data_IF_701110289404
#
_entry.id   IF_701110289404
#
_cell.length_a   1.000
_cell.length_b   1.000
_cell.length_c   1.000
_cell.angle_alpha   90.00
_cell.angle_beta   90.00
_cell.angle_gamma   90.00
#
_symmetry.space_group_name_H-M   'P 1'
#
loop_
_entity.id
_entity.type
_entity.pdbx_description
1 polymer ?
#
# COMPACT_ATOMS: atom_id res chain seq x y z
N UNK A 1 1.34 -3.85 -14.43
CA UNK A 1 -0.29 -4.19 -14.77
C UNK A 1 -0.64 -4.75 -13.28
N UNK A 2 -2.52 -4.21 -13.23
CA UNK A 2 -2.25 -4.45 -11.25
C UNK A 2 -3.38 -6.25 -11.25
N UNK A 3 -3.46 -6.64 -12.26
CA UNK A 3 -3.85 -8.18 -12.64
C UNK A 3 -4.87 -8.63 -11.61
N UNK A 4 -5.93 -7.70 -11.13
CA UNK A 4 -7.14 -7.68 -10.60
C UNK A 4 -6.84 -7.53 -9.00
N UNK A 5 -5.65 -6.74 -8.84
CA UNK A 5 -5.16 -6.08 -7.74
C UNK A 5 -5.29 -5.01 -7.35
N UNK A 6 -6.56 -4.31 -7.21
CA UNK A 6 -6.92 -2.63 -7.32
C UNK A 6 -7.91 -2.34 -6.03
N UNK A 7 -7.93 -1.50 -5.38
CA UNK A 7 -8.68 -0.83 -4.00
C UNK A 7 -9.96 0.10 -5.43
N UNK A 8 -11.21 -0.16 -4.74
CA UNK A 8 -12.63 0.69 -5.24
C UNK A 8 -13.05 0.82 -4.15
N UNK A 9 -12.79 2.23 -4.05
CA UNK A 9 -14.20 2.75 -2.37
C UNK A 9 -15.28 2.08 -2.43
N UNK A 10 -16.01 2.59 -3.91
CA UNK A 10 -17.89 2.04 -3.89
C UNK A 10 -17.40 1.96 -5.10
N UNK A 11 -17.75 0.22 -5.74
CA UNK A 11 -18.30 -0.25 -6.74
C UNK A 11 -20.14 -0.59 -6.74
N UNK A 12 -20.55 -0.43 -7.17
CA UNK A 12 -21.93 -0.76 -7.81
C UNK A 12 -22.64 -0.02 -8.78
N UNK A 13 -24.05 0.45 -8.07
CA UNK A 13 -24.69 1.24 -9.56
C UNK A 13 -24.70 2.45 -10.20
N UNK A 14 -23.15 3.54 -9.49
CA UNK A 14 -22.71 3.98 -10.61
C UNK A 14 -21.27 3.71 -11.19
N UNK A 15 -20.76 2.79 -10.77
CA UNK A 15 -19.39 2.43 -10.76
C UNK A 15 -19.29 0.39 -11.37
N UNK A 16 -20.01 0.45 -12.32
CA UNK A 16 -20.37 -1.13 -12.48
C UNK A 16 -18.75 -1.80 -12.81
N UNK A 17 -18.44 -2.54 -11.58
CA UNK A 17 -17.40 -3.75 -11.88
C UNK A 17 -17.80 -4.82 -13.00
N UNK A 18 -16.87 -5.23 -13.82
CA UNK A 18 -16.63 -6.56 -14.51
C UNK A 18 -16.19 -7.05 -14.53
N UNK A 19 -15.64 -8.39 -15.18
CA UNK A 19 -14.99 -9.43 -15.56
C UNK A 19 -14.62 -9.79 -13.99
N UNK A 20 -13.16 -10.76 -13.96
CA UNK A 20 -12.79 -10.81 -12.66
C UNK A 20 -12.23 -10.09 -11.56
N UNK A 21 -12.98 -10.24 -10.77
CA UNK A 21 -12.80 -9.48 -9.24
C UNK A 21 -11.63 -10.49 -8.54
N UNK A 22 -11.55 -11.51 -8.91
CA UNK A 22 -10.87 -12.36 -7.91
C UNK A 22 -8.93 -11.08 -7.47
N UNK A 23 -9.06 -11.19 -5.82
CA UNK A 23 -7.94 -10.37 -5.60
C UNK A 23 -7.87 -8.56 -5.57
N UNK A 24 -9.35 -8.25 -5.66
CA UNK A 24 -9.94 -6.39 -5.91
C UNK A 24 -9.97 -6.22 -4.28
N UNK A 25 -10.01 -5.04 -3.78
CA UNK A 25 -10.36 -4.69 -2.66
C UNK A 25 -11.44 -3.71 -3.07
N UNK A 26 -12.37 -4.08 -2.79
CA UNK A 26 -13.72 -3.39 -3.37
C UNK A 26 -14.75 -2.98 -1.92
N UNK A 27 -15.23 -1.43 -2.04
CA UNK A 27 -16.75 -1.59 -1.07
C UNK A 27 -17.71 -1.09 -1.70
N UNK A 28 -19.11 -1.26 -1.24
CA UNK A 28 -20.25 -0.74 -1.87
C UNK A 28 -20.57 0.91 -1.35
N UNK A 29 -22.10 0.91 -2.20
CA UNK A 29 -22.87 2.11 -1.59
C UNK A 29 -23.47 1.64 -0.30
N UNK A 30 -23.79 0.99 -0.07
CA UNK A 30 -24.04 0.58 1.57
C UNK A 30 -22.94 0.47 2.63
N UNK A 31 -21.56 -0.08 2.39
CA UNK A 31 -20.18 0.00 2.87
C UNK A 31 -19.48 0.39 2.17
N UNK A 32 -19.15 1.80 2.40
CA UNK A 32 -17.75 2.20 1.04
C UNK A 32 -16.23 1.37 1.71
N UNK A 33 -15.60 1.34 0.84
CA UNK A 33 -14.46 0.66 1.60
C UNK A 33 -13.44 2.09 1.47
N UNK A 34 -13.18 2.16 3.09
CA UNK A 34 -11.92 2.91 3.44
C UNK A 34 -10.92 2.80 3.52
N UNK A 35 -9.85 3.37 2.33
CA UNK A 35 -8.11 3.04 2.48
C UNK A 35 -7.14 2.87 3.79
N UNK A 36 -7.88 3.77 4.66
CA UNK A 36 -6.81 4.19 6.18
C UNK A 36 -5.78 4.95 5.67
N UNK A 37 -6.12 5.96 4.81
CA UNK A 37 -4.60 6.51 4.43
C UNK A 37 -5.21 8.14 5.52
N UNK A 38 -3.20 8.26 5.41
CA UNK A 38 -3.49 9.79 6.21
C UNK A 38 -3.89 10.56 5.58
N UNK A 39 -3.54 12.25 6.08
CA UNK A 39 -3.27 13.44 5.42
C UNK A 39 -2.45 13.39 4.55
N UNK A 40 -2.67 14.08 3.17
CA UNK A 40 -2.20 14.25 2.27
C UNK A 40 -0.66 14.81 2.53
N UNK A 41 0.54 14.39 2.49
CA UNK A 41 1.68 15.01 3.61
C UNK A 41 2.86 15.06 2.34
N UNK A 42 3.82 16.17 2.09
CA UNK A 42 4.92 16.56 1.41
C UNK A 42 5.95 15.79 1.58
N UNK A 43 6.68 14.86 0.87
CA UNK A 43 8.10 14.17 1.52
C UNK A 43 9.00 15.29 1.46
N UNK A 44 10.18 14.59 1.72
CA UNK A 44 11.46 15.24 2.17
C UNK A 44 11.99 15.90 0.85
N UNK A 45 11.68 16.14 -0.12
CA UNK A 45 12.06 17.27 -1.33
C UNK A 45 10.88 18.09 -1.18
N UNK A 46 9.50 18.32 -0.64
CA UNK A 46 8.85 19.11 -0.90
C UNK A 46 7.95 19.46 -2.21
N UNK A 47 8.42 18.16 -3.25
CA UNK A 47 7.74 18.50 -4.51
C UNK A 47 7.01 16.90 -4.92
N UNK A 48 6.69 16.40 -3.83
CA UNK A 48 5.89 14.98 -4.17
C UNK A 48 5.24 15.04 -2.91
N UNK A 49 3.70 14.95 -3.30
CA UNK A 49 2.71 14.40 -2.22
C UNK A 49 2.18 13.26 -2.39
N UNK A 50 2.08 12.77 -1.09
CA UNK A 50 0.82 11.64 -1.00
C UNK A 50 0.51 11.28 0.05
N UNK A 51 -0.62 10.34 -0.06
CA UNK A 51 -1.92 9.96 1.29
C UNK A 51 -0.68 8.65 1.97
N UNK A 52 -0.30 8.57 3.32
CA UNK A 52 0.56 7.60 3.87
C UNK A 52 -0.29 6.77 4.34
N UNK A 53 -0.02 5.41 3.78
CA UNK A 53 -1.13 4.70 4.70
C UNK A 53 -0.53 3.95 5.94
N UNK A 54 -1.56 4.17 6.58
CA UNK A 54 -1.44 3.96 8.01
C UNK A 54 -1.55 2.80 8.96
N UNK A 55 -3.04 1.86 8.32
CA UNK A 55 -2.99 0.81 8.26
C UNK A 55 -4.13 0.31 6.92
N UNK A 56 -4.90 -1.07 7.07
CA UNK A 56 -5.93 -1.38 6.62
C UNK A 56 -6.04 -1.97 5.34
N UNK A 57 -6.82 -2.18 4.21
CA UNK A 57 -7.37 -2.90 3.06
C UNK A 57 -6.03 -2.75 2.09
N UNK A 58 -5.46 -1.97 2.11
CA UNK A 58 -4.01 -1.56 1.02
C UNK A 58 -2.92 -2.02 1.26
N UNK A 59 -2.60 -2.47 2.69
CA UNK A 59 -1.52 -2.92 3.52
C UNK A 59 -1.10 -4.88 2.84
N UNK A 60 -0.32 -5.35 2.13
CA UNK A 60 -0.29 -6.76 2.07
C UNK A 60 -1.02 -7.15 0.78
N UNK A 61 -1.72 -6.46 -0.08
CA UNK A 61 -2.98 -6.76 -1.05
C UNK A 61 -2.63 -6.81 -2.56
N UNK A 62 -1.40 -6.46 -2.95
CA UNK A 62 -0.70 -6.55 -4.16
C UNK A 62 -1.14 -7.70 -4.51
N UNK A 63 -0.54 -7.77 -6.00
CA UNK A 63 -0.46 -9.00 -6.58
C UNK A 63 0.45 -10.32 -6.01
N UNK A 64 0.39 -11.24 -5.46
CA UNK A 64 1.06 -12.38 -4.93
C UNK A 64 2.36 -12.86 -5.52
N UNK A 65 2.13 -12.38 -6.81
CA UNK A 65 3.42 -12.32 -8.19
C UNK A 65 4.26 -11.22 -8.06
N UNK A 66 4.35 -10.24 -6.86
CA UNK A 66 4.76 -9.29 -7.28
C UNK A 66 3.97 -8.18 -8.04
N UNK A 67 4.20 -6.68 -7.56
CA UNK A 67 4.06 -5.60 -8.25
C UNK A 67 4.29 -4.87 -9.36
N UNK A 68 3.74 -4.59 -10.42
CA UNK A 68 4.89 -4.36 -11.74
C UNK A 68 4.01 -2.67 -12.19
N UNK A 69 4.88 -2.55 -13.24
CA UNK A 69 4.74 -1.47 -13.85
C UNK A 69 4.38 -1.52 -14.82
N UNK A 70 3.79 -0.15 -15.65
CA UNK A 70 3.05 -0.15 -16.88
C UNK A 70 3.21 -1.37 -17.94
N UNK A 71 5.08 -1.41 -18.16
CA UNK A 71 5.62 -2.48 -19.05
C UNK A 71 5.52 -3.85 -18.77
N UNK A 72 5.13 -4.13 -17.93
CA UNK A 72 4.97 -5.41 -17.17
C UNK A 72 6.32 -5.80 -16.34
N UNK A 73 7.30 -4.90 -15.84
CA UNK A 73 8.45 -4.79 -15.23
C UNK A 73 8.23 -5.30 -14.02
N UNK A 74 8.65 -6.11 -13.05
CA UNK A 74 8.74 -6.57 -11.72
C UNK A 74 9.30 -5.39 -11.21
N UNK A 75 8.74 -4.20 -10.28
CA UNK A 75 8.98 -3.20 -9.09
C UNK A 75 9.49 -4.37 -8.16
N UNK A 76 11.15 -3.63 -8.08
CA UNK A 76 11.83 -3.93 -6.93
C UNK A 76 12.20 -3.45 -5.41
N UNK A 77 11.61 -1.84 -6.15
CA UNK A 77 11.44 -1.07 -5.13
C UNK A 77 10.58 0.03 -4.88
N UNK A 78 9.88 0.79 -4.61
CA UNK A 78 8.68 1.34 -3.98
C UNK A 78 8.97 2.98 -5.35
N UNK A 79 7.95 3.81 -5.43
CA UNK A 79 8.69 5.15 -5.93
C UNK A 79 9.32 5.57 -5.28
N UNK A 80 9.89 6.01 -4.19
CA UNK A 80 10.90 6.52 -3.70
C UNK A 80 12.35 5.47 -3.64
N UNK A 81 12.10 4.59 -4.20
CA UNK A 81 13.47 3.73 -4.03
C UNK A 81 14.36 3.20 -2.72
N UNK A 82 12.99 3.55 -1.51
CA UNK A 82 13.36 3.74 -0.36
C UNK A 82 13.30 2.63 0.68
N UNK A 83 12.44 1.19 -0.24
CA UNK A 83 11.81 0.25 1.03
C UNK A 83 11.47 -0.94 -0.47
N UNK A 84 12.06 -2.33 -0.38
CA UNK A 84 12.03 -3.33 -1.13
C UNK A 84 10.47 -3.61 -1.17
N UNK A 85 9.98 -3.94 -2.76
CA UNK A 85 8.46 -4.10 -3.42
C UNK A 85 8.53 -5.58 -3.56
N UNK A 86 8.05 -6.87 -2.49
CA UNK A 86 6.89 -6.36 -1.28
C UNK A 86 7.92 -5.90 -0.05
N UNK A 87 7.45 -5.24 0.52
CA UNK A 87 8.21 -4.85 2.34
C UNK A 87 7.82 -6.13 3.17
N UNK A 88 8.53 -7.02 4.05
CA UNK A 88 8.60 -7.79 4.59
C UNK A 88 7.58 -7.27 6.17
N UNK A 89 8.26 -5.91 6.33
CA UNK A 89 7.70 -5.14 7.70
C UNK A 89 6.42 -4.99 8.01
N UNK A 90 5.31 -4.98 6.51
CA UNK A 90 3.93 -5.02 6.82
C UNK A 90 3.14 -5.67 7.56
N UNK A 91 3.64 -6.95 7.53
CA UNK A 91 2.92 -8.81 7.16
C UNK A 91 2.96 -9.20 8.55
N UNK A 92 1.60 -9.64 8.76
CA UNK A 92 1.57 -10.44 10.06
C UNK A 92 2.93 -11.81 10.15
N UNK A 93 2.96 -12.00 11.34
CA UNK A 93 3.54 -13.32 11.20
C UNK A 93 3.29 -14.59 10.65
N UNK A 94 3.82 -14.79 9.72
CA UNK A 94 3.83 -16.55 9.08
C UNK A 94 2.75 -16.43 7.93
N UNK A 95 2.84 -14.97 7.14
CA UNK A 95 1.72 -14.60 6.20
C UNK A 95 3.15 -14.54 4.96
N UNK A 96 3.18 -14.72 3.84
CA UNK A 96 3.67 -14.23 2.76
C UNK A 96 3.88 -12.62 2.44
N UNK A 97 4.63 -12.03 2.69
CA UNK A 97 4.64 -10.71 1.92
C UNK A 97 4.10 -10.35 0.87
N UNK A 98 3.37 -8.99 0.43
CA UNK A 98 3.00 -8.78 -1.04
C UNK A 98 2.91 -7.31 -0.90
N UNK A 99 3.25 -6.75 -1.52
CA UNK A 99 3.25 -5.21 -1.86
C UNK A 99 2.15 -4.47 -2.00
N UNK A 100 2.27 -2.86 -0.96
CA UNK A 100 1.04 -2.45 -0.96
C UNK A 100 0.33 -2.06 -1.67
N UNK A 101 -0.83 -2.02 -2.18
CA UNK A 101 -1.73 -1.49 -3.21
C UNK A 101 -1.44 0.21 -3.03
N UNK A 102 -0.75 0.66 -3.89
CA UNK A 102 -0.25 1.92 -4.28
C UNK A 102 1.08 2.62 -4.44
N UNK A 103 1.46 3.61 -4.49
CA UNK A 103 3.27 3.92 -4.94
C UNK A 103 4.23 3.26 -3.99
N UNK A 104 3.51 3.67 -2.63
CA UNK A 104 4.22 3.56 -1.30
C UNK A 104 4.34 2.28 -0.57
N UNK A 105 5.77 1.86 -0.37
CA UNK A 105 5.15 0.39 0.69
C UNK A 105 5.36 0.89 2.54
N UNK A 106 3.95 0.51 2.71
CA UNK A 106 3.85 1.14 4.81
C UNK A 106 4.68 0.66 5.46
N UNK A 107 5.71 0.90 5.72
CA UNK A 107 6.94 0.74 6.60
C UNK A 107 5.45 0.81 7.84
N UNK A 108 5.59 -0.80 8.65
CA UNK A 108 5.53 -0.66 10.03
C UNK A 108 6.52 0.31 10.69
N UNK A 109 6.30 1.35 10.98
CA UNK A 109 7.41 2.62 12.00
C UNK A 109 8.58 1.71 12.38
N UNK A 110 9.76 1.81 12.09
CA UNK A 110 10.59 1.73 12.91
C UNK A 110 11.10 2.59 13.30
N UNK A 111 10.71 3.02 15.02
CA UNK A 111 10.51 4.17 15.90
C UNK A 111 12.17 4.17 16.00
N UNK A 112 13.30 4.92 15.55
CA UNK A 112 14.14 4.60 15.76
C UNK A 112 14.64 4.86 17.41
N UNK A 113 14.99 3.75 18.18
CA UNK A 113 14.69 3.95 19.66
C UNK A 113 16.22 4.25 19.80
N UNK A 114 15.53 5.75 20.28
CA UNK A 114 17.02 6.64 21.26
C UNK A 114 17.42 6.13 22.81
N UNK A 115 18.45 5.61 23.32
CA UNK A 115 18.52 5.37 24.81
C UNK A 115 18.29 7.00 25.27
N UNK A 116 18.02 7.22 26.37
CA UNK A 116 18.76 8.77 26.82
C UNK A 116 20.19 8.64 27.30
N UNK A 117 20.64 9.71 26.75
CA UNK A 117 21.76 9.89 27.11
C UNK A 117 22.23 10.44 28.87
N UNK A 118 22.73 9.56 29.11
CA UNK A 118 22.59 9.83 31.14
C UNK A 118 23.87 10.84 30.62
N UNK A 119 24.30 12.00 30.73
CA UNK A 119 25.43 12.37 30.56
C UNK A 119 25.90 12.45 32.54
N UNK A 120 27.16 12.16 32.60
CA UNK A 120 27.70 12.27 33.91
C UNK A 120 27.82 13.99 34.59
#
# INVERSE_FOLDING_TARGET
>A
MSDGYNLIGNAGTFCDLSGDMSGMQYGTAGYTLDPQLGPLTAYVDLHNYYHPVLFGPVVDSGNPAGCRDYSNLLLTSDQLQESPRPYAGGSAVGYTPRCDLGAIESFRVRRDLFLPQLAK
#
